data_IF_986128817176
#
_entry.id   IF_986128817176
#
_cell.length_a   1.000
_cell.length_b   1.000
_cell.length_c   1.000
_cell.angle_alpha   90.00
_cell.angle_beta   90.00
_cell.angle_gamma   90.00
#
_symmetry.space_group_name_H-M   'P 1'
#
loop_
_entity.id
_entity.type
_entity.pdbx_description
1 polymer ?
#
# COMPACT_ATOMS: atom_id res chain seq x y z
N UNK A 1 15.19 7.05 -78.86
CA UNK A 1 15.75 5.28 -78.36
C UNK A 1 16.95 5.45 -77.54
N UNK A 2 17.96 6.26 -78.77
CA UNK A 2 19.75 6.60 -77.62
C UNK A 2 19.48 7.37 -76.22
N UNK A 3 18.65 8.34 -76.29
CA UNK A 3 18.94 8.83 -75.41
C UNK A 3 18.16 8.22 -73.79
N UNK A 4 17.25 7.56 -74.00
CA UNK A 4 16.75 6.04 -72.98
C UNK A 4 18.03 5.54 -72.81
N UNK A 5 18.38 4.89 -73.87
CA UNK A 5 19.60 3.82 -73.05
C UNK A 5 20.69 4.75 -72.75
N UNK A 6 21.10 6.05 -72.98
CA UNK A 6 22.16 6.57 -72.08
C UNK A 6 22.00 6.99 -70.73
N UNK A 7 20.46 7.06 -70.01
CA UNK A 7 19.97 7.95 -69.43
C UNK A 7 20.44 6.43 -68.89
N UNK A 8 19.46 5.39 -68.71
CA UNK A 8 19.44 3.82 -68.27
C UNK A 8 20.94 3.64 -67.85
N UNK A 9 22.11 3.79 -68.90
CA UNK A 9 23.00 3.31 -68.47
C UNK A 9 23.89 3.97 -66.73
N UNK A 10 23.64 5.47 -67.43
CA UNK A 10 23.86 6.35 -66.47
C UNK A 10 23.27 5.99 -65.17
N UNK A 11 22.04 5.69 -65.14
CA UNK A 11 21.23 5.09 -64.10
C UNK A 11 22.08 3.43 -63.50
N UNK A 12 22.42 2.45 -64.26
CA UNK A 12 22.90 1.42 -63.99
C UNK A 12 24.07 1.11 -63.25
N UNK A 13 25.08 2.20 -63.63
CA UNK A 13 26.78 2.60 -63.04
C UNK A 13 26.83 3.33 -62.30
N UNK A 14 26.35 4.29 -61.89
CA UNK A 14 26.42 5.39 -61.05
C UNK A 14 25.81 5.44 -60.10
N UNK A 15 24.11 5.58 -60.25
CA UNK A 15 22.94 5.37 -58.95
C UNK A 15 22.79 4.06 -58.19
N UNK A 16 23.09 3.16 -59.03
CA UNK A 16 23.08 1.24 -58.48
C UNK A 16 24.30 1.48 -56.82
N UNK A 17 25.45 1.99 -57.02
CA UNK A 17 26.40 1.70 -55.89
C UNK A 17 25.66 2.65 -54.77
N UNK A 18 25.49 3.72 -55.11
CA UNK A 18 25.60 5.17 -54.13
C UNK A 18 23.81 5.01 -53.26
N UNK A 19 22.77 4.57 -54.53
CA UNK A 19 21.69 4.29 -53.75
C UNK A 19 21.46 2.92 -53.00
N UNK A 20 22.77 2.18 -53.17
CA UNK A 20 22.56 1.04 -52.35
C UNK A 20 23.27 1.09 -51.13
N UNK A 21 24.40 1.73 -51.05
CA UNK A 21 24.64 2.16 -49.77
C UNK A 21 24.18 2.75 -48.77
N UNK A 22 23.27 3.96 -49.66
CA UNK A 22 22.56 5.07 -48.69
C UNK A 22 21.37 4.14 -48.30
N UNK A 23 20.81 3.64 -49.09
CA UNK A 23 19.35 2.20 -48.88
C UNK A 23 19.88 1.42 -47.30
N UNK A 24 21.34 0.84 -47.65
CA UNK A 24 21.67 -0.18 -46.65
C UNK A 24 21.84 0.77 -45.12
N UNK A 25 22.58 2.28 -45.23
CA UNK A 25 22.65 3.25 -44.37
C UNK A 25 21.60 3.48 -43.86
N UNK A 26 20.36 3.90 -44.60
CA UNK A 26 19.07 4.19 -44.08
C UNK A 26 18.03 3.11 -43.40
N UNK A 27 17.95 2.08 -44.12
CA UNK A 27 17.52 1.01 -43.10
C UNK A 27 18.08 0.57 -42.28
N UNK A 28 19.41 0.59 -42.16
CA UNK A 28 19.95 0.37 -41.16
C UNK A 28 19.89 0.86 -39.55
N UNK A 29 19.95 2.55 -39.72
CA UNK A 29 19.82 3.10 -38.83
C UNK A 29 18.45 3.49 -38.37
N UNK A 30 16.95 3.00 -39.91
CA UNK A 30 15.74 2.68 -38.90
C UNK A 30 16.00 1.68 -37.85
N UNK A 31 16.30 0.47 -38.60
CA UNK A 31 16.46 -0.81 -37.56
C UNK A 31 17.25 -0.82 -36.05
N UNK A 32 17.91 0.10 -36.27
CA UNK A 32 18.28 0.34 -35.00
C UNK A 32 17.88 1.03 -34.10
N UNK A 33 16.73 1.87 -34.43
CA UNK A 33 16.16 2.78 -34.12
C UNK A 33 15.03 2.02 -33.44
N UNK A 34 14.38 1.17 -34.23
CA UNK A 34 13.21 -0.09 -33.76
C UNK A 34 13.39 -0.89 -32.90
N UNK A 35 14.71 -0.94 -32.82
CA UNK A 35 15.43 -1.91 -31.63
C UNK A 35 15.68 -1.18 -30.51
N UNK A 36 15.80 0.01 -30.28
CA UNK A 36 16.29 0.61 -29.20
C UNK A 36 14.38 1.44 -28.47
N UNK A 37 13.69 1.41 -29.65
CA UNK A 37 12.12 1.31 -29.01
C UNK A 37 11.74 0.30 -28.33
N UNK A 38 11.78 -0.52 -28.90
CA UNK A 38 12.03 -2.18 -28.59
C UNK A 38 11.77 -2.77 -27.00
N UNK A 39 13.34 -2.09 -26.59
CA UNK A 39 13.98 -2.76 -25.84
C UNK A 39 13.70 -1.74 -24.36
N UNK A 40 13.68 -0.31 -25.04
CA UNK A 40 13.58 0.82 -23.86
C UNK A 40 11.22 0.66 -23.69
N UNK A 41 11.04 -0.08 -24.62
CA UNK A 41 9.74 0.09 -24.73
C UNK A 41 9.46 -1.59 -23.34
N UNK A 42 10.01 -2.21 -24.08
CA UNK A 42 9.73 -3.46 -23.18
C UNK A 42 10.36 -3.54 -21.45
N UNK A 43 11.19 -2.73 -21.67
CA UNK A 43 11.65 -2.31 -19.87
C UNK A 43 10.62 -1.34 -19.04
N UNK A 44 9.95 -0.91 -20.33
CA UNK A 44 9.03 0.48 -19.65
C UNK A 44 7.77 0.04 -19.40
N UNK A 45 7.16 -1.16 -20.35
CA UNK A 45 5.82 -1.56 -20.18
C UNK A 45 5.95 -2.41 -18.88
N UNK A 46 7.16 -3.28 -18.39
CA UNK A 46 7.21 -3.90 -17.24
C UNK A 46 7.49 -3.30 -16.00
N UNK A 47 7.61 -2.15 -16.08
CA UNK A 47 7.30 -1.27 -14.57
C UNK A 47 6.36 -1.80 -13.70
N UNK A 48 6.76 -2.06 -12.84
CA UNK A 48 6.08 -2.56 -11.53
C UNK A 48 5.95 -0.95 -10.57
N UNK A 49 4.77 -0.61 -10.18
CA UNK A 49 5.04 0.07 -8.57
C UNK A 49 5.93 -0.54 -7.62
N UNK A 50 6.58 0.66 -7.02
CA UNK A 50 7.09 0.88 -5.87
C UNK A 50 6.53 0.92 -4.66
N UNK A 51 5.50 -0.13 -4.04
CA UNK A 51 4.67 0.21 -2.84
C UNK A 51 4.99 0.63 -1.73
N UNK A 52 5.12 1.51 -0.77
CA UNK A 52 5.98 1.48 0.45
C UNK A 52 5.14 0.72 1.31
N UNK A 53 5.33 0.51 2.53
CA UNK A 53 5.51 -0.18 3.69
C UNK A 53 4.97 0.55 4.97
N UNK A 54 4.25 0.26 5.99
CA UNK A 54 4.47 0.91 7.48
C UNK A 54 3.41 1.69 8.19
N UNK A 55 2.47 1.66 8.53
CA UNK A 55 1.48 2.52 9.10
C UNK A 55 2.06 2.83 10.72
N UNK A 56 2.34 3.57 11.35
CA UNK A 56 2.59 4.04 12.26
C UNK A 56 1.39 4.62 12.85
N UNK A 57 1.01 4.55 14.57
CA UNK A 57 0.46 5.42 15.19
C UNK A 57 1.37 6.47 15.68
N UNK A 58 0.50 7.68 16.34
CA UNK A 58 1.05 8.82 16.64
C UNK A 58 2.36 8.04 17.97
N UNK A 59 3.53 8.93 18.04
CA UNK A 59 4.08 8.73 19.70
C UNK A 59 4.01 9.04 20.54
N UNK A 60 3.76 8.78 21.75
CA UNK A 60 2.96 9.18 23.17
C UNK A 60 3.78 10.70 23.39
N UNK A 61 4.76 10.77 23.17
CA UNK A 61 5.48 12.24 23.49
C UNK A 61 4.82 13.30 22.86
N UNK A 62 4.63 13.31 21.48
CA UNK A 62 3.81 14.42 20.64
C UNK A 62 2.14 14.61 20.86
N UNK A 63 1.68 13.48 21.52
CA UNK A 63 0.46 13.57 21.85
C UNK A 63 0.41 14.16 23.70
N UNK A 64 0.77 13.99 24.38
CA UNK A 64 0.96 13.92 26.09
C UNK A 64 0.85 15.45 26.22
N UNK A 65 1.36 16.67 25.43
CA UNK A 65 1.25 17.95 25.52
C UNK A 65 -0.43 18.50 25.01
N UNK A 66 -1.13 17.63 24.05
CA UNK A 66 -2.31 17.98 23.86
C UNK A 66 -3.36 17.20 24.77
N UNK A 67 -2.74 16.30 25.29
CA UNK A 67 -4.45 15.45 26.47
C UNK A 67 -3.96 16.12 27.55
N UNK A 68 -2.99 16.88 28.20
CA UNK A 68 -3.04 17.10 29.70
C UNK A 68 -3.36 19.39 29.55
N UNK A 69 -3.59 19.65 28.49
CA UNK A 69 -3.61 21.88 28.54
C UNK A 69 -4.57 21.10 29.43
N UNK A 70 -4.26 21.95 30.29
CA UNK A 70 -5.80 22.73 31.32
C UNK A 70 -6.54 21.31 32.13
N UNK A 71 -6.51 21.12 33.54
CA UNK A 71 -7.17 20.54 34.84
C UNK A 71 -6.67 21.00 36.08
N UNK A 72 -7.47 21.66 36.99
CA UNK A 72 -7.29 21.69 38.25
C UNK A 72 -8.10 21.21 39.41
N UNK A 73 -7.35 20.69 40.58
CA UNK A 73 -7.76 19.26 41.44
C UNK A 73 -8.93 20.00 42.45
N UNK A 74 -9.30 18.37 42.45
CA UNK A 74 -10.27 18.72 43.87
C UNK A 74 -10.45 17.24 44.64
N UNK A 75 -10.57 17.13 45.80
CA UNK A 75 -10.25 15.69 46.14
C UNK A 75 -11.66 14.95 46.19
N UNK A 76 -11.04 13.77 46.80
CA UNK A 76 -11.52 12.52 47.19
C UNK A 76 -12.93 12.28 47.81
N UNK A 77 -13.23 11.01 47.34
CA UNK A 77 -14.45 10.24 48.60
C UNK A 77 -13.92 8.59 48.42
N UNK A 78 -14.21 7.78 49.37
CA UNK A 78 -14.55 6.12 49.70
C UNK A 78 -15.57 5.51 49.23
N UNK A 79 -15.62 3.93 48.81
CA UNK A 79 -16.58 3.26 48.73
C UNK A 79 -15.50 1.90 48.10
N UNK A 80 -16.16 0.64 48.73
CA UNK A 80 -15.49 -0.69 48.90
C UNK A 80 -15.49 -2.10 47.47
N UNK A 81 -14.76 -2.52 47.17
CA UNK A 81 -14.93 -3.59 46.41
C UNK A 81 -15.44 -4.92 46.87
N UNK A 82 -15.46 -5.89 45.70
CA UNK A 82 -15.62 -7.33 45.77
C UNK A 82 -15.15 -7.61 44.29
N UNK A 83 -14.08 -8.77 43.63
CA UNK A 83 -14.10 -9.10 42.64
C UNK A 83 -14.54 -11.02 42.49
N UNK A 84 -14.50 -11.19 41.06
CA UNK A 84 -14.78 -12.64 40.95
C UNK A 84 -14.39 -12.64 39.02
N UNK A 85 -12.65 -13.69 39.18
CA UNK A 85 -12.26 -13.64 37.80
C UNK A 85 -12.51 -14.98 37.46
N UNK A 86 -12.92 -15.16 35.52
CA UNK A 86 -12.85 -16.21 35.44
C UNK A 86 -11.75 -16.13 33.96
N UNK A 87 -10.78 -17.07 33.72
CA UNK A 87 -9.82 -17.28 32.79
C UNK A 87 -10.51 -17.45 31.25
N UNK A 88 -9.88 -16.18 30.36
CA UNK A 88 -10.67 -16.55 28.70
C UNK A 88 -8.84 -16.80 28.39
N UNK A 89 -8.39 -17.06 27.15
CA UNK A 89 -7.76 -17.28 25.95
C UNK A 89 -7.54 -15.48 25.18
N UNK A 90 -6.60 -14.68 26.31
CA UNK A 90 -6.09 -13.51 25.38
C UNK A 90 -4.99 -13.54 25.58
N UNK A 91 -4.97 -12.60 23.59
CA UNK A 91 -4.01 -11.90 23.31
C UNK A 91 -2.93 -11.55 24.18
N UNK A 92 -1.17 -11.68 24.33
CA UNK A 92 -0.66 -11.37 25.10
C UNK A 92 -0.20 -10.20 25.41
N UNK A 93 -0.90 -9.16 23.52
CA UNK A 93 -0.30 -8.10 23.97
C UNK A 93 -1.42 -6.97 24.34
N UNK A 94 -2.78 -7.63 24.04
CA UNK A 94 -3.73 -7.34 24.74
C UNK A 94 -3.52 -6.87 26.67
N UNK A 95 -3.20 -8.02 27.38
CA UNK A 95 -2.69 -8.03 28.13
C UNK A 95 -1.97 -7.14 28.21
N UNK A 96 -0.44 -6.81 28.07
CA UNK A 96 0.19 -5.81 27.58
C UNK A 96 -0.02 -4.51 27.90
N UNK A 97 -0.93 -4.28 27.00
CA UNK A 97 -1.59 -2.97 26.66
C UNK A 97 -2.46 -2.67 28.28
N UNK A 98 -3.30 -3.87 28.85
CA UNK A 98 -4.31 -3.51 29.55
C UNK A 98 -2.72 -3.05 31.01
N UNK A 99 -1.97 -3.98 31.22
CA UNK A 99 -0.96 -3.69 32.21
C UNK A 99 -0.27 -2.38 32.39
N UNK A 100 0.26 -1.51 31.40
CA UNK A 100 0.90 -0.96 31.12
C UNK A 100 -0.15 0.67 31.90
N UNK A 101 -1.11 0.54 30.84
CA UNK A 101 -2.43 1.47 31.30
C UNK A 101 -2.82 1.34 33.03
N UNK A 102 -2.73 0.04 33.33
CA UNK A 102 -3.13 -0.23 35.03
C UNK A 102 -2.18 0.52 35.75
N UNK A 103 -0.94 1.31 34.82
CA UNK A 103 0.26 1.56 35.68
C UNK A 103 0.11 2.92 35.83
N UNK A 104 -1.27 3.87 35.41
CA UNK A 104 -1.10 5.17 35.11
C UNK A 104 -2.49 5.10 36.85
N UNK A 105 -2.64 3.95 37.52
CA UNK A 105 -3.56 3.88 38.20
C UNK A 105 -3.16 3.89 39.90
N UNK A 106 -2.83 4.91 40.52
CA UNK A 106 -1.89 4.55 41.69
C UNK A 106 -2.41 3.11 42.73
N UNK A 107 -1.28 2.84 43.18
CA UNK A 107 -1.38 1.70 44.52
C UNK A 107 -2.86 1.24 45.54
N UNK A 108 -3.41 2.77 45.33
CA UNK A 108 -4.50 2.88 46.57
C UNK A 108 -5.76 1.79 45.59
N UNK A 109 -5.69 1.09 46.39
CA UNK A 109 -7.37 -0.24 46.12
C UNK A 109 -8.60 0.71 45.51
N UNK A 110 -8.57 1.14 46.48
CA UNK A 110 -9.81 2.33 45.55
C UNK A 110 -9.82 2.82 44.51
N UNK A 111 -8.83 3.02 43.92
CA UNK A 111 -8.56 3.79 42.61
C UNK A 111 -8.42 2.46 41.50
N UNK A 112 -7.31 1.41 41.77
CA UNK A 112 -7.23 0.24 41.35
C UNK A 112 -8.36 -1.12 41.20
N UNK A 113 -8.85 -1.12 42.13
CA UNK A 113 -10.25 -1.63 41.90
C UNK A 113 -11.45 -1.49 40.77
N UNK A 114 -11.32 -0.33 41.06
CA UNK A 114 -12.96 0.63 40.19
C UNK A 114 -11.71 0.21 38.47
N UNK A 115 -10.77 0.49 38.13
CA UNK A 115 -9.60 0.11 37.19
C UNK A 115 -10.23 -1.26 36.38
N UNK A 116 -9.99 -2.33 37.24
CA UNK A 116 -10.24 -3.25 37.12
C UNK A 116 -11.72 -3.76 36.41
N UNK A 117 -12.79 -3.08 37.41
CA UNK A 117 -13.90 -3.19 37.07
C UNK A 117 -14.47 -2.42 35.69
N UNK A 118 -13.74 -1.55 35.22
CA UNK A 118 -14.46 -0.65 34.66
C UNK A 118 -13.38 -0.71 33.05
N UNK A 119 -11.97 -1.45 32.68
CA UNK A 119 -11.07 -1.75 31.87
C UNK A 119 -11.07 -3.46 32.06
N UNK A 120 -11.59 -4.20 32.58
CA UNK A 120 -11.67 -5.84 32.34
C UNK A 120 -10.72 -5.97 31.16
N UNK A 121 -9.97 -7.15 31.01
CA UNK A 121 -9.58 -7.80 29.91
C UNK A 121 -10.21 -8.46 28.89
N UNK A 122 -11.29 -8.49 28.75
CA UNK A 122 -12.13 -8.98 28.07
C UNK A 122 -12.91 -7.61 27.18
N UNK A 123 -13.23 -6.62 28.21
CA UNK A 123 -13.80 -5.41 27.67
C UNK A 123 -12.95 -4.35 26.71
N UNK A 124 -11.99 -4.56 27.27
CA UNK A 124 -10.41 -3.80 25.95
C UNK A 124 -10.20 -4.78 24.81
N UNK A 125 -10.43 -6.20 25.46
CA UNK A 125 -10.18 -6.85 24.17
C UNK A 125 -11.29 -6.80 22.84
N UNK A 126 -12.59 -6.70 23.59
CA UNK A 126 -13.69 -6.22 22.38
C UNK A 126 -13.25 -5.12 22.18
N UNK A 127 -13.01 -4.02 22.91
CA UNK A 127 -12.69 -2.35 22.18
C UNK A 127 -11.50 -3.00 21.29
N UNK A 128 -10.79 -3.34 21.85
CA UNK A 128 -9.48 -3.26 20.44
C UNK A 128 -10.14 -4.32 19.35
N UNK A 129 -10.82 -5.02 19.17
CA UNK A 129 -11.66 -5.77 18.45
C UNK A 129 -12.07 -4.91 17.24
N UNK A 130 -12.97 -3.64 18.40
CA UNK A 130 -14.43 -3.14 17.77
C UNK A 130 -13.40 -2.19 16.67
N UNK A 131 -12.20 -1.73 17.13
CA UNK A 131 -11.50 -0.89 16.85
C UNK A 131 -10.74 -1.71 15.31
N UNK A 132 -10.62 -2.56 15.36
CA UNK A 132 -9.93 -3.17 14.11
C UNK A 132 -10.92 -3.84 13.37
N UNK A 133 -11.98 -4.15 13.50
CA UNK A 133 -13.45 -4.23 12.92
C UNK A 133 -14.01 -3.11 11.66
N UNK A 134 -13.14 -1.80 12.41
CA UNK A 134 -13.55 -0.17 12.25
C UNK A 134 -15.06 0.03 12.62
N UNK A 135 -15.74 -0.62 13.32
CA UNK A 135 -16.29 -0.01 14.29
C UNK A 135 -16.72 1.06 15.53
N UNK A 136 -15.13 1.31 15.72
CA UNK A 136 -15.05 2.14 16.43
C UNK A 136 -14.58 3.87 16.18
N UNK A 137 -15.61 4.66 16.68
CA UNK A 137 -15.10 6.05 16.54
C UNK A 137 -14.53 7.05 17.10
N UNK A 138 -13.88 7.45 17.03
CA UNK A 138 -12.77 8.62 17.80
C UNK A 138 -14.09 9.82 18.30
N UNK A 139 -13.01 9.79 19.97
CA UNK A 139 -13.63 10.36 21.05
C UNK A 139 -14.73 10.15 21.55
N UNK A 140 -15.66 8.68 21.01
CA UNK A 140 -16.15 7.91 21.57
C UNK A 140 -16.88 7.66 23.28
N UNK A 141 -15.71 7.43 23.81
CA UNK A 141 -15.49 7.18 25.15
C UNK A 141 -14.51 8.45 26.13
N UNK A 142 -13.87 9.05 25.15
CA UNK A 142 -12.99 10.26 25.80
C UNK A 142 -13.62 11.46 25.77
N UNK A 143 -14.82 11.73 25.21
CA UNK A 143 -15.93 12.66 25.50
C UNK A 143 -15.09 14.11 25.30
N UNK A 144 -15.31 14.70 26.71
CA UNK A 144 -14.49 16.11 26.99
C UNK A 144 -12.91 15.86 27.23
N UNK A 145 -12.13 15.22 27.49
CA UNK A 145 -10.96 15.08 26.95
C UNK A 145 -10.21 14.98 25.73
N UNK A 146 -10.94 14.20 24.27
CA UNK A 146 -10.42 14.47 23.17
C UNK A 146 -10.27 16.31 22.66
N UNK A 147 -9.08 16.86 22.60
CA UNK A 147 -8.95 18.49 22.01
C UNK A 147 -9.41 18.29 20.66
N UNK A 148 -10.51 18.33 20.28
CA UNK A 148 -11.38 18.66 18.94
C UNK A 148 -10.57 19.38 18.00
N UNK A 149 -9.88 20.69 18.78
CA UNK A 149 -9.64 21.75 18.10
C UNK A 149 -8.29 21.57 17.62
N UNK A 150 -7.58 20.87 18.30
CA UNK A 150 -6.05 20.20 18.12
C UNK A 150 -5.81 18.97 17.45
N UNK A 151 -6.42 18.00 18.04
CA UNK A 151 -7.01 17.27 16.70
C UNK A 151 -6.45 17.20 15.40
N UNK A 152 -5.82 16.60 14.66
CA UNK A 152 -5.70 16.52 13.20
C UNK A 152 -7.24 15.77 12.47
N UNK A 153 -7.58 14.63 13.37
CA UNK A 153 -8.86 14.02 13.09
C UNK A 153 -10.15 14.60 13.98
N UNK A 154 -11.37 14.82 12.93
CA UNK A 154 -12.54 15.14 13.31
C UNK A 154 -13.16 14.21 14.71
N UNK A 155 -14.08 14.71 15.18
CA UNK A 155 -14.85 13.62 15.92
C UNK A 155 -15.49 12.84 15.45
N UNK A 156 -15.81 11.22 15.23
CA UNK A 156 -16.28 10.49 15.10
C UNK A 156 -15.86 9.93 13.63
N UNK A 157 -14.96 10.43 13.82
CA UNK A 157 -13.70 9.48 12.58
C UNK A 157 -13.84 8.21 12.56
N UNK A 158 -14.13 7.62 11.78
CA UNK A 158 -14.55 6.35 11.95
C UNK A 158 -13.33 5.58 11.77
N UNK A 159 -12.25 4.34 12.40
CA UNK A 159 -11.24 3.70 12.51
C UNK A 159 -11.68 3.13 10.92
N UNK A 160 -10.59 3.07 9.66
CA UNK A 160 -10.79 1.92 8.89
C UNK A 160 -10.39 0.34 9.53
N UNK A 161 -11.12 -0.53 9.14
CA UNK A 161 -10.96 -1.84 9.34
C UNK A 161 -9.56 -1.99 9.21
N UNK A 162 -8.87 -3.41 9.83
CA UNK A 162 -7.32 -3.77 9.79
C UNK A 162 -7.24 -5.35 9.95
N UNK A 163 -8.56 -6.30 10.44
CA UNK A 163 -8.92 -7.29 10.54
C UNK A 163 -9.61 -8.12 9.77
N UNK A 164 -9.61 -9.54 9.15
CA UNK A 164 -10.50 -9.90 9.11
C UNK A 164 -11.44 -10.89 10.15
N UNK A 165 -12.35 -11.25 10.27
CA UNK A 165 -12.93 -12.28 10.42
C UNK A 165 -13.28 -13.64 10.11
N UNK A 166 -13.10 -13.55 8.71
CA UNK A 166 -12.98 -15.03 8.07
C UNK A 166 -11.68 -15.61 8.55
N UNK A 167 -11.93 -16.68 8.72
CA UNK A 167 -10.38 -17.80 8.57
C UNK A 167 -10.08 -18.30 7.13
N UNK A 168 -8.85 -18.12 7.14
CA UNK A 168 -8.24 -18.95 5.75
C UNK A 168 -8.55 -20.31 5.63
N UNK A 169 -9.62 -20.11 4.18
CA UNK A 169 -10.01 -21.45 3.62
C UNK A 169 -9.01 -22.49 3.23
N UNK A 170 -8.42 -23.50 4.19
CA UNK A 170 -7.44 -24.90 4.35
C UNK A 170 -8.03 -25.80 4.13
N UNK A 171 -9.19 -25.87 4.45
CA UNK A 171 -9.85 -27.18 4.57
C UNK A 171 -10.29 -27.64 3.41
N UNK A 172 -10.62 -29.16 3.15
CA UNK A 172 -11.08 -29.75 1.86
C UNK A 172 -12.49 -29.25 2.09
N UNK A 173 -13.25 -28.68 2.60
CA UNK A 173 -14.91 -28.48 3.04
C UNK A 173 -14.85 -27.33 2.44
N UNK A 174 -14.43 -26.83 2.82
CA UNK A 174 -14.11 -24.96 2.87
C UNK A 174 -13.65 -24.66 1.11
N UNK A 175 -12.48 -25.47 1.37
CA UNK A 175 -12.03 -24.95 -1.07
C UNK A 175 -13.26 -25.67 -1.59
N UNK A 176 -14.26 -26.80 -1.11
CA UNK A 176 -15.03 -27.89 -1.60
C UNK A 176 -16.33 -26.75 -1.72
N UNK A 177 -16.75 -25.88 -1.16
CA UNK A 177 -17.93 -25.14 -0.78
C UNK A 177 -17.32 -23.63 -1.28
N UNK A 178 -15.73 -23.26 -1.73
CA UNK A 178 -15.84 -22.22 -2.47
C UNK A 178 -15.77 -22.08 -4.36
N UNK A 179 -15.40 -23.36 -4.20
CA UNK A 179 -15.75 -23.56 -5.85
C UNK A 179 -17.06 -24.28 -6.25
N UNK A 180 -18.30 -24.43 -5.41
CA UNK A 180 -19.29 -24.92 -5.50
C UNK A 180 -19.90 -23.34 -5.99
N UNK A 181 -19.70 -22.58 -5.23
CA UNK A 181 -20.13 -21.04 -5.26
C UNK A 181 -19.10 -20.16 -6.35
N UNK A 182 -18.34 -20.62 -6.76
CA UNK A 182 -17.90 -20.64 -8.72
C UNK A 182 -16.84 -20.10 -8.64
N UNK A 183 -16.05 -20.06 -7.43
CA UNK A 183 -14.65 -19.14 -7.36
C UNK A 183 -13.85 -20.15 -8.00
N UNK A 184 -13.12 -19.67 -8.35
CA UNK A 184 -11.36 -19.90 -9.00
C UNK A 184 -10.32 -20.60 -7.74
N UNK A 185 -9.18 -21.51 -8.20
CA UNK A 185 -8.77 -21.50 -6.94
C UNK A 185 -7.36 -20.22 -6.94
N UNK A 186 -7.47 -19.24 -7.94
CA UNK A 186 -7.27 -17.96 -7.82
C UNK A 186 -7.59 -17.21 -7.67
N UNK A 187 -9.22 -17.17 -7.00
CA UNK A 187 -9.42 -16.56 -5.71
C UNK A 187 -9.48 -16.60 -4.43
N UNK A 188 -9.58 -17.81 -4.36
CA UNK A 188 -9.73 -18.56 -2.97
C UNK A 188 -7.96 -18.25 -2.75
N UNK A 189 -6.99 -18.39 -3.53
CA UNK A 189 -5.37 -17.92 -3.13
C UNK A 189 -5.41 -16.52 -2.65
N UNK A 190 -5.81 -15.67 -3.21
CA UNK A 190 -6.31 -14.05 -2.89
C UNK A 190 -6.68 -13.77 -1.90
N UNK A 191 -7.86 -14.70 -1.34
CA UNK A 191 -8.61 -14.37 -0.29
C UNK A 191 -7.70 -14.36 0.53
N UNK A 192 -7.44 -16.00 0.43
CA UNK A 192 -6.64 -16.63 1.76
C UNK A 192 -5.58 -15.48 2.12
N UNK A 193 -4.73 -14.80 0.81
CA UNK A 193 -3.44 -13.56 1.28
C UNK A 193 -4.26 -12.66 1.75
N UNK A 194 -5.26 -12.21 1.80
CA UNK A 194 -5.73 -11.32 2.04
C UNK A 194 -6.07 -11.08 3.53
N UNK A 195 -6.61 -12.73 4.15
CA UNK A 195 -6.84 -12.96 5.16
C UNK A 195 -5.58 -12.83 6.12
N UNK A 196 -4.66 -13.50 5.34
CA UNK A 196 -2.98 -13.30 6.19
C UNK A 196 -2.62 -12.14 6.26
N UNK A 197 -2.51 -10.80 5.26
CA UNK A 197 -1.73 -9.98 5.09
C UNK A 197 -2.60 -8.90 6.53
N UNK A 198 -4.24 -8.88 6.20
CA UNK A 198 -4.87 -8.33 7.76
C UNK A 198 -4.32 -9.06 9.36
N UNK A 199 -4.49 -9.91 9.10
CA UNK A 199 -3.74 -10.68 10.42
C UNK A 199 -2.37 -10.14 10.94
N UNK A 200 -1.59 -9.54 9.81
CA UNK A 200 -0.12 -9.01 10.21
C UNK A 200 -0.75 -7.94 10.29
N UNK A 201 -0.95 -6.91 9.94
CA UNK A 201 -1.65 -5.27 10.05
C UNK A 201 -2.04 -5.24 11.23
N UNK A 202 -3.07 -6.32 12.13
CA UNK A 202 -3.43 -6.10 13.27
C UNK A 202 -2.65 -6.38 14.45
N UNK A 203 -1.89 -7.53 13.91
CA UNK A 203 0.03 -7.79 14.70
C UNK A 203 0.37 -6.57 15.22
N UNK A 204 0.81 -6.17 13.84
CA UNK A 204 1.45 -4.94 14.02
C UNK A 204 0.93 -3.49 14.71
N UNK A 205 -0.48 -3.37 14.83
CA UNK A 205 -1.35 -2.47 15.50
C UNK A 205 -1.25 -2.89 16.94
N UNK A 206 -1.73 -3.81 17.44
CA UNK A 206 -1.43 -4.52 18.30
C UNK A 206 0.43 -4.15 19.23
N UNK A 207 0.99 -4.58 18.71
CA UNK A 207 2.68 -4.27 19.28
C UNK A 207 2.92 -2.68 19.31
N UNK A 208 2.39 -1.57 18.52
CA UNK A 208 2.93 -0.21 18.41
C UNK A 208 1.95 0.38 19.48
N UNK A 209 0.65 -0.34 19.60
CA UNK A 209 0.42 0.00 21.32
C UNK A 209 0.41 -0.33 22.12
N UNK A 210 0.84 -1.63 22.29
CA UNK A 210 2.43 -2.09 23.51
C UNK A 210 3.32 -0.62 23.70
N UNK A 211 4.14 -0.64 22.92
CA UNK A 211 5.12 0.31 22.48
C UNK A 211 4.52 1.74 22.77
N UNK A 212 3.18 2.35 22.28
CA UNK A 212 3.11 3.38 22.83
C UNK A 212 2.62 3.67 24.36
N UNK A 213 2.09 2.39 24.86
CA UNK A 213 1.82 2.31 26.67
C UNK A 213 2.83 1.99 27.27
N UNK A 214 4.13 1.65 26.66
CA UNK A 214 5.37 1.45 27.57
C UNK A 214 6.23 2.72 27.16
N UNK A 215 6.08 3.33 26.41
CA UNK A 215 6.66 5.02 26.26
C UNK A 215 5.85 6.06 27.20
N UNK A 216 4.65 6.01 27.31
CA UNK A 216 4.07 6.57 28.51
C UNK A 216 4.15 6.18 29.92
N UNK A 217 4.94 4.97 30.57
CA UNK A 217 5.26 4.94 31.72
C UNK A 217 6.48 5.72 32.21
N UNK A 218 5.95 6.20 33.66
CA UNK A 218 6.87 7.34 33.86
C UNK A 218 8.42 6.74 34.06
N UNK A 219 9.42 7.84 34.05
CA UNK A 219 10.82 6.82 34.51
C UNK A 219 11.02 7.08 36.07
N UNK A 220 11.60 6.18 36.74
CA UNK A 220 11.75 6.39 38.23
C UNK A 220 11.08 6.38 39.22
N UNK A 221 10.86 7.74 40.09
CA UNK A 221 10.03 7.72 41.06
C UNK A 221 9.06 9.18 41.11
N UNK A 222 8.87 9.09 39.62
CA UNK A 222 8.13 10.61 38.66
C UNK A 222 6.83 9.82 38.60
N UNK A 223 5.49 10.93 39.12
CA UNK A 223 4.05 10.28 38.68
C UNK A 223 4.19 11.13 37.25
N UNK A 224 2.93 9.66 37.08
CA UNK A 224 2.65 10.03 35.59
C UNK A 224 1.52 11.31 35.24
N UNK A 225 1.54 11.69 34.48
CA UNK A 225 0.27 13.36 34.53
C UNK A 225 -0.73 12.45 34.59
N UNK A 226 -1.46 11.26 34.27
CA UNK A 226 -2.85 10.74 34.51
C UNK A 226 -2.91 10.62 35.84
N UNK A 227 -2.13 10.61 36.89
CA UNK A 227 -2.21 10.42 38.45
C UNK A 227 -2.79 11.97 38.66
N UNK A 228 -2.09 12.72 37.83
CA UNK A 228 -2.59 14.37 38.56
C UNK A 228 -3.91 14.34 38.00
N UNK A 229 -4.60 13.72 37.33
CA UNK A 229 -6.08 13.89 37.72
C UNK A 229 -6.63 12.75 38.55
N UNK A 230 -7.53 13.54 39.44
CA UNK A 230 -8.03 12.98 41.04
C UNK A 230 -8.79 11.99 40.87
N UNK A 231 -9.66 12.46 39.31
CA UNK A 231 -11.21 11.48 39.79
C UNK A 231 -11.21 10.11 38.43
N UNK A 232 -11.40 9.35 38.79
CA UNK A 232 -11.70 7.99 38.08
C UNK A 232 -12.11 8.37 36.79
N UNK A 233 -13.22 9.10 36.93
CA UNK A 233 -14.08 8.82 35.08
C UNK A 233 -13.28 9.93 34.17
N UNK A 234 -12.81 10.79 34.82
CA UNK A 234 -11.85 11.74 34.00
C UNK A 234 -10.36 11.08 33.75
N UNK A 235 -9.63 10.79 34.71
CA UNK A 235 -8.61 9.98 34.20
C UNK A 235 -8.90 8.80 33.10
N UNK A 236 -9.83 8.50 33.07
CA UNK A 236 -10.47 7.08 32.09
C UNK A 236 -10.64 7.63 30.75
N UNK A 237 -11.39 8.85 30.63
CA UNK A 237 -11.48 9.53 29.89
C UNK A 237 -10.27 10.41 29.34
N UNK A 238 -9.30 11.02 29.85
CA UNK A 238 -7.80 10.99 29.39
C UNK A 238 -6.88 10.19 29.20
N UNK A 239 -7.16 8.59 29.22
CA UNK A 239 -6.56 7.61 28.63
C UNK A 239 -7.13 7.23 27.33
N UNK A 240 -8.61 7.31 27.29
CA UNK A 240 -9.44 7.30 25.91
C UNK A 240 -8.69 8.27 24.92
N UNK A 241 -8.78 9.37 25.66
CA UNK A 241 -8.21 10.57 24.62
C UNK A 241 -7.05 10.55 23.97
N UNK A 242 -6.19 9.77 24.98
CA UNK A 242 -4.80 9.31 24.33
C UNK A 242 -4.56 8.62 23.32
N UNK A 243 -5.40 6.97 23.31
CA UNK A 243 -5.59 6.07 22.53
C UNK A 243 -6.79 6.37 21.37
N UNK A 244 -7.20 7.70 21.35
CA UNK A 244 -8.00 8.37 20.13
C UNK A 244 -7.15 8.93 19.29
N UNK A 245 -6.31 9.74 20.12
CA UNK A 245 -5.13 10.79 18.91
C UNK A 245 -3.94 9.68 18.80
N UNK A 246 -3.33 8.36 19.57
CA UNK A 246 -2.73 7.17 18.79
C UNK A 246 -4.00 7.08 17.84
N UNK A 247 -4.81 6.51 17.70
CA UNK A 247 -5.43 5.93 16.47
C UNK A 247 -5.75 7.15 15.52
N UNK A 248 -5.79 8.21 15.91
CA UNK A 248 -5.41 9.34 14.93
C UNK A 248 -4.75 9.57 13.97
N UNK A 249 -3.20 9.12 14.61
CA UNK A 249 -2.17 9.65 13.93
C UNK A 249 -1.52 8.27 13.17
N UNK A 250 -2.39 7.06 13.27
CA UNK A 250 -2.18 5.45 12.55
C UNK A 250 -3.17 6.06 11.66
N UNK A 251 -4.46 6.74 11.34
CA UNK A 251 -5.73 6.57 10.38
C UNK A 251 -4.89 7.50 9.21
N UNK A 252 -3.83 8.74 9.99
CA UNK A 252 -2.87 9.49 8.69
C UNK A 252 -2.29 8.66 8.19
N UNK A 253 -1.85 8.75 9.15
CA UNK A 253 -0.26 7.60 8.43
C UNK A 253 -0.95 6.48 7.33
N UNK A 254 -2.10 5.87 7.52
CA UNK A 254 -2.67 5.26 6.54
C UNK A 254 -2.95 5.64 5.01
N UNK A 255 -3.22 6.66 5.49
CA UNK A 255 -4.07 7.98 4.53
C UNK A 255 -2.58 7.82 3.47
N UNK A 256 -2.07 8.69 4.35
CA UNK A 256 -0.84 9.18 3.47
C UNK A 256 -0.37 7.56 2.60
N UNK A 257 0.06 6.93 3.41
CA UNK A 257 0.63 5.53 2.78
C UNK A 257 0.13 5.19 1.34
N UNK A 258 -1.62 5.18 1.46
CA UNK A 258 -2.36 4.80 0.27
C UNK A 258 -2.40 5.90 -0.42
N UNK A 259 -2.52 7.06 -0.29
CA UNK A 259 -2.33 8.31 -1.17
C UNK A 259 -0.68 8.20 -2.25
N UNK A 260 0.19 8.28 -1.32
CA UNK A 260 1.83 7.77 -1.94
C UNK A 260 1.27 6.23 -2.67
N UNK A 261 1.72 5.16 -2.43
CA UNK A 261 1.32 3.94 -2.97
C UNK A 261 0.10 4.34 -3.76
N UNK A 262 -1.30 4.43 -4.56
CA UNK A 262 -1.37 5.03 -5.27
C UNK A 262 -1.21 6.17 -6.47
N UNK A 263 -0.43 7.09 -5.44
CA UNK A 263 0.25 7.83 -6.83
C UNK A 263 1.68 7.36 -7.62
N UNK A 264 2.25 6.16 -7.02
CA UNK A 264 2.90 5.50 -7.55
C UNK A 264 2.58 4.58 -8.58
N UNK A 265 1.80 3.93 -8.12
CA UNK A 265 0.54 2.72 -9.35
C UNK A 265 0.55 3.35 -10.98
N UNK A 266 -0.14 5.02 -10.30
CA UNK A 266 -0.65 5.96 -11.56
C UNK A 266 0.76 6.00 -12.53
N UNK A 267 2.14 6.38 -12.08
CA UNK A 267 3.41 6.77 -12.27
C UNK A 267 3.70 5.49 -13.13
N UNK A 268 4.00 4.23 -12.32
CA UNK A 268 4.30 2.67 -13.33
C UNK A 268 3.29 2.81 -14.44
N UNK A 269 1.88 3.04 -14.31
CA UNK A 269 0.33 2.81 -15.05
C UNK A 269 1.36 3.71 -16.86
N UNK A 270 1.07 4.79 -16.03
CA UNK A 270 1.73 5.89 -17.34
C UNK A 270 2.90 5.45 -17.72
N UNK A 271 4.36 5.06 -17.47
CA UNK A 271 5.46 4.54 -17.55
C UNK A 271 4.75 2.97 -18.17
N UNK A 272 4.06 2.45 -18.38
CA UNK A 272 3.85 1.18 -19.25
C UNK A 272 3.13 1.59 -19.87
N UNK A 273 2.18 2.30 -20.35
CA UNK A 273 1.58 2.70 -21.48
C UNK A 273 2.25 3.10 -22.71
N UNK A 274 3.35 4.24 -21.89
CA UNK A 274 4.46 5.17 -22.97
C UNK A 274 5.08 3.42 -23.69
N UNK A 275 5.23 2.47 -22.57
CA UNK A 275 6.51 1.76 -23.43
C UNK A 275 5.43 0.52 -24.06
N UNK A 276 3.96 0.40 -24.16
CA UNK A 276 3.59 -0.29 -25.04
C UNK A 276 3.77 0.63 -26.04
N UNK A 277 3.21 1.50 -25.87
CA UNK A 277 3.16 3.00 -27.22
C UNK A 277 4.61 3.03 -28.06
N UNK A 278 5.99 3.16 -27.24
CA UNK A 278 7.18 2.38 -28.10
C UNK A 278 7.45 1.28 -28.68
N UNK A 279 6.76 0.10 -28.15
CA UNK A 279 6.49 -1.08 -29.08
C UNK A 279 5.49 -1.16 -29.71
N UNK A 280 4.33 -0.45 -29.78
CA UNK A 280 3.92 -0.09 -31.29
C UNK A 280 4.75 0.28 -32.34
N UNK A 281 4.55 1.58 -32.21
CA UNK A 281 5.64 2.44 -32.73
C UNK A 281 6.74 1.50 -33.78
N UNK A 282 7.53 0.51 -32.76
CA UNK A 282 8.44 0.20 -33.68
C UNK A 282 8.31 -1.11 -34.47
N UNK A 283 7.09 -1.51 -34.18
CA UNK A 283 6.38 -2.77 -34.71
C UNK A 283 5.93 -2.17 -36.06
N UNK A 284 5.33 -1.20 -35.96
CA UNK A 284 5.17 0.07 -37.54
C UNK A 284 6.40 -0.02 -38.10
N UNK A 285 7.36 0.52 -37.71
CA UNK A 285 8.56 0.90 -38.72
C UNK A 285 9.24 -0.21 -39.03
N UNK A 286 8.53 -1.46 -38.35
CA UNK A 286 9.40 -2.78 -39.12
C UNK A 286 8.64 -3.25 -40.08
N UNK A 287 7.75 -2.84 -40.05
CA UNK A 287 6.20 -3.61 -41.14
C UNK A 287 6.73 -2.73 -42.18
N UNK A 288 7.06 -1.44 -42.14
CA UNK A 288 7.13 -0.55 -42.88
C UNK A 288 8.66 -1.15 -43.64
N UNK A 289 9.57 -1.37 -43.44
CA UNK A 289 11.11 -1.87 -43.65
C UNK A 289 10.80 -3.29 -44.32
N UNK A 290 10.21 -3.80 -43.36
CA UNK A 290 9.91 -5.30 -44.04
C UNK A 290 9.18 -5.03 -45.57
N UNK A 291 8.11 -4.54 -46.02
CA UNK A 291 7.37 -4.05 -47.05
C UNK A 291 8.27 -3.41 -48.37
N UNK A 292 9.00 -2.52 -47.89
CA UNK A 292 10.39 -1.84 -48.47
C UNK A 292 11.10 -2.60 -48.86
N UNK A 293 11.75 -3.25 -48.19
CA UNK A 293 12.86 -4.70 -48.46
C UNK A 293 12.07 -5.92 -49.46
N UNK A 294 10.90 -6.39 -49.31
CA UNK A 294 10.26 -6.98 -50.09
C UNK A 294 10.18 -6.49 -51.59
N UNK A 295 9.35 -5.29 -51.39
CA UNK A 295 9.23 -4.71 -52.84
C UNK A 295 10.15 -4.16 -53.59
N UNK A 296 11.95 -4.06 -52.66
CA UNK A 296 12.95 -3.62 -53.86
C UNK A 296 13.55 -4.86 -53.80
N UNK A 297 13.43 -6.22 -53.09
CA UNK A 297 13.74 -7.78 -53.28
C UNK A 297 13.43 -7.94 -54.70
N UNK A 298 11.67 -7.85 -54.77
CA UNK A 298 11.14 -7.78 -56.32
C UNK A 298 11.49 -7.08 -57.58
N UNK A 299 12.12 -5.82 -57.53
CA UNK A 299 12.06 -5.41 -58.40
C UNK A 299 13.65 -5.87 -59.04
N UNK A 300 14.45 -6.29 -57.94
CA UNK A 300 15.90 -6.60 -57.94
C UNK A 300 15.60 -8.14 -59.32
N UNK A 301 14.71 -9.31 -58.39
CA UNK A 301 14.91 -10.57 -59.33
C UNK A 301 13.74 -9.94 -60.54
N UNK A 302 12.83 -9.48 -60.77
CA UNK A 302 12.88 -9.01 -61.64
C UNK A 302 13.42 -8.34 -63.45
N UNK A 303 14.92 -7.27 -62.30
CA UNK A 303 15.48 -6.67 -63.32
C UNK A 303 16.82 -8.18 -63.33
N UNK A 304 16.65 -8.59 -63.02
CA UNK A 304 18.19 -10.54 -63.18
C UNK A 304 17.49 -11.08 -63.83
N UNK A 305 15.74 -11.46 -64.03
CA UNK A 305 15.24 -12.09 -64.97
C UNK A 305 15.21 -11.44 -66.63
N UNK A 306 15.11 -10.24 -66.65
CA UNK A 306 15.08 -9.50 -68.16
C UNK A 306 16.29 -9.90 -67.99
N UNK A 307 16.96 -9.67 -67.56
CA UNK A 307 18.63 -9.46 -67.90
C UNK A 307 19.00 -10.52 -68.33
N UNK A 308 18.35 -11.83 -67.41
CA UNK A 308 18.51 -13.53 -68.24
C UNK A 308 18.02 -13.73 -69.36
N UNK A 309 16.78 -13.14 -69.80
CA UNK A 309 15.98 -13.30 -70.67
C UNK A 309 16.87 -12.47 -72.10
N UNK A 310 17.46 -11.82 -71.96
CA UNK A 310 18.06 -11.00 -72.97
C UNK A 310 19.09 -11.35 -73.50
N UNK A 311 20.02 -11.66 -72.18
CA UNK A 311 21.46 -12.52 -72.69
C UNK A 311 21.13 -14.09 -73.28
N UNK A 312 19.42 -14.81 -73.48
CA UNK A 312 19.17 -15.93 -74.10
C UNK A 312 18.17 -15.67 -75.26
N UNK A 313 18.00 -14.79 -75.47
CA UNK A 313 17.38 -14.08 -76.86
C UNK A 313 18.30 -13.65 -77.90
N UNK A 314 19.90 -13.74 -77.68
CA UNK A 314 20.96 -13.57 -78.16
C UNK A 314 21.84 -15.27 -78.95
#
# INVERSE_FOLDING_TARGET
MNMVKRFYGILEENISLIMRVFVILTVTVVLLLTLLNTVSGYFMSNKEASLKTGINGAEYADIEELVFPKQERVDEYEGDEEEVEDELVVDPKIEAIRASMRLHFDERSATRGQFDERITIDALNDTIRAIAMGEYQLSQDSRSAYPSDLAECPRRTSFPMITSFYEVLETDEDLEAAREFGLSDEDIDKFNEGVVEQEKEYQRFLSQMVDFWSDAEPSGEEKSKFESVTRIEERLQTLWAANDLFLCGWIQSKTELEEANAKAEMEAAETRAEGESKIREAREWFDVVMTFLAAFALVLATMTLVRIEKHMSK
#
